data_IF_759800352945
#
_entry.id   IF_759800352945
#
_cell.length_a   1.000
_cell.length_b   1.000
_cell.length_c   1.000
_cell.angle_alpha   90.00
_cell.angle_beta   90.00
_cell.angle_gamma   90.00
#
_symmetry.space_group_name_H-M   'P 1'
#
loop_
_entity.id
_entity.type
_entity.pdbx_description
1 polymer ?
#
# COMPACT_ATOMS: atom_id res chain seq x y z
N UNK A 1 37.54 -19.04 32.55
CA UNK A 1 36.27 -19.54 31.78
C UNK A 1 35.70 -18.82 31.35
N UNK A 2 35.91 -18.94 29.78
CA UNK A 2 35.80 -18.01 28.72
C UNK A 2 34.66 -18.72 28.27
N UNK A 3 33.47 -18.12 27.87
CA UNK A 3 32.76 -18.56 27.09
C UNK A 3 32.26 -17.96 25.66
N UNK A 4 32.78 -18.17 24.48
CA UNK A 4 33.05 -18.23 23.02
C UNK A 4 31.68 -18.06 23.25
N UNK A 5 30.79 -17.35 22.41
CA UNK A 5 29.80 -17.14 21.97
C UNK A 5 30.19 -17.13 20.12
N UNK A 6 29.47 -17.99 19.24
CA UNK A 6 29.84 -17.99 17.99
C UNK A 6 28.82 -17.07 17.29
N UNK A 7 28.99 -16.23 16.84
CA UNK A 7 28.00 -15.11 16.15
C UNK A 7 28.06 -15.99 14.47
N UNK A 8 26.98 -16.24 14.58
CA UNK A 8 27.04 -16.75 13.43
C UNK A 8 26.25 -15.78 12.20
N UNK A 9 26.97 -15.23 10.93
CA UNK A 9 27.14 -13.88 10.37
C UNK A 9 25.56 -14.50 9.53
N UNK A 10 24.95 -13.69 9.18
CA UNK A 10 24.09 -13.65 8.17
C UNK A 10 24.02 -12.84 7.52
N UNK A 11 24.42 -13.77 6.36
CA UNK A 11 24.72 -13.19 5.28
C UNK A 11 23.41 -12.13 4.56
N UNK A 12 23.50 -10.98 4.46
CA UNK A 12 22.22 -10.46 3.32
C UNK A 12 23.23 -9.78 2.10
N UNK A 13 23.15 -9.89 1.46
CA UNK A 13 23.80 -9.98 -0.42
C UNK A 13 24.57 -8.60 -0.31
N UNK A 14 25.20 -8.66 -0.28
CA UNK A 14 26.23 -7.49 -1.29
C UNK A 14 25.83 -6.12 -1.64
N UNK A 15 26.23 -5.02 -0.58
CA UNK A 15 26.10 -4.32 -0.90
C UNK A 15 27.26 -3.38 -1.93
N UNK A 16 26.81 -3.58 -3.13
CA UNK A 16 27.81 -2.79 -4.30
C UNK A 16 27.86 -1.16 -3.79
N UNK A 17 29.55 -1.10 -4.13
CA UNK A 17 29.88 0.03 -3.12
C UNK A 17 29.80 1.85 -3.77
N UNK A 18 29.36 2.36 -2.94
CA UNK A 18 29.79 3.62 -2.41
C UNK A 18 29.76 4.06 -1.57
N UNK A 19 31.13 4.52 -1.50
CA UNK A 19 31.78 5.59 -0.11
C UNK A 19 30.41 6.29 0.64
N UNK A 20 31.29 6.74 1.69
CA UNK A 20 31.71 6.25 2.86
C UNK A 20 30.04 6.43 3.95
N UNK A 21 29.31 6.27 3.77
CA UNK A 21 27.67 6.48 4.71
C UNK A 21 27.89 5.35 5.64
N UNK A 22 28.58 4.20 5.89
CA UNK A 22 27.97 3.14 6.60
C UNK A 22 28.41 3.11 7.80
N UNK A 23 29.06 4.30 8.33
CA UNK A 23 29.87 4.44 9.17
C UNK A 23 28.81 5.56 10.93
N UNK A 24 27.27 5.62 10.36
CA UNK A 24 27.09 6.34 11.23
C UNK A 24 25.49 6.02 10.95
N UNK A 25 24.77 4.90 11.43
CA UNK A 25 23.63 4.70 11.28
C UNK A 25 23.42 3.98 12.91
N UNK A 26 22.78 4.74 13.93
CA UNK A 26 22.23 4.31 15.32
C UNK A 26 21.28 3.27 15.06
N UNK A 27 21.06 2.89 16.16
CA UNK A 27 19.75 1.65 16.27
C UNK A 27 18.48 1.97 16.13
N UNK A 28 18.36 3.64 16.28
CA UNK A 28 17.25 4.19 16.16
C UNK A 28 16.65 4.70 14.82
N UNK A 29 17.88 4.78 13.88
CA UNK A 29 18.05 5.15 12.30
C UNK A 29 17.47 3.72 11.75
N UNK A 30 18.05 2.51 11.97
CA UNK A 30 17.87 1.27 11.33
C UNK A 30 16.48 1.13 11.85
N UNK A 31 15.61 1.55 12.53
CA UNK A 31 14.36 1.45 13.21
C UNK A 31 13.20 1.92 12.08
N UNK A 32 13.92 3.23 11.91
CA UNK A 32 13.15 4.13 10.51
C UNK A 32 13.01 3.67 9.47
N UNK A 33 14.23 3.02 9.23
CA UNK A 33 14.69 2.22 8.03
C UNK A 33 13.32 1.09 7.63
N UNK A 34 13.51 0.40 8.92
CA UNK A 34 12.86 -0.63 8.66
C UNK A 34 11.20 -0.63 9.01
N UNK A 35 11.25 0.73 9.51
CA UNK A 35 9.44 1.03 9.13
C UNK A 35 9.23 1.98 7.92
N UNK A 36 10.11 2.35 7.29
CA UNK A 36 9.76 2.61 5.68
C UNK A 36 9.80 1.62 5.01
N UNK A 37 10.41 1.08 4.66
CA UNK A 37 10.52 -0.27 3.78
C UNK A 37 9.50 -1.24 4.65
N UNK A 38 8.99 -1.29 5.91
CA UNK A 38 7.68 -1.65 6.27
C UNK A 38 6.58 -1.08 5.34
N UNK A 39 6.23 0.55 5.05
CA UNK A 39 4.90 0.68 4.56
C UNK A 39 4.91 0.51 3.54
N UNK A 40 5.84 0.18 2.54
CA UNK A 40 5.46 -0.29 1.24
C UNK A 40 5.21 -1.66 1.43
N UNK A 41 5.81 -2.57 1.83
CA UNK A 41 5.67 -4.54 2.82
C UNK A 41 4.62 -4.28 4.10
N UNK A 42 4.00 -3.38 4.21
CA UNK A 42 2.86 -3.39 5.53
C UNK A 42 1.61 -4.10 4.55
N UNK A 43 2.18 -5.60 4.53
CA UNK A 43 0.46 -6.33 4.17
C UNK A 43 -0.25 -6.45 4.79
N UNK A 44 -1.11 -5.23 5.05
CA UNK A 44 -2.45 -4.19 5.42
C UNK A 44 -3.36 -6.09 5.31
N UNK A 45 -3.75 -6.45 6.91
CA UNK A 45 -4.17 -7.35 7.27
C UNK A 45 -4.70 -8.35 6.50
N UNK A 46 -4.55 -9.52 6.52
CA UNK A 46 -5.10 -10.55 5.94
C UNK A 46 -4.76 -11.64 4.71
N UNK A 47 -3.64 -11.44 4.76
CA UNK A 47 -2.79 -12.47 3.84
C UNK A 47 -2.95 -14.00 4.36
N UNK A 48 -3.18 -14.97 3.58
CA UNK A 48 -3.19 -15.98 4.50
C UNK A 48 -2.52 -16.07 5.74
N UNK A 49 -3.16 -15.22 6.89
CA UNK A 49 -2.39 -15.13 7.75
C UNK A 49 -1.23 -16.26 8.71
N UNK A 50 0.13 -15.81 8.52
CA UNK A 50 1.10 -16.17 9.37
C UNK A 50 1.21 -16.90 10.36
N UNK A 51 -0.21 -16.28 10.89
CA UNK A 51 -0.30 -15.89 12.35
C UNK A 51 0.06 -14.77 12.52
N UNK A 52 0.06 -14.07 13.95
CA UNK A 52 0.69 -13.17 14.59
C UNK A 52 2.46 -13.37 14.54
N UNK A 53 3.07 -12.52 14.59
CA UNK A 53 4.70 -12.52 13.99
C UNK A 53 4.98 -12.12 15.53
N UNK A 54 5.88 -13.49 16.31
CA UNK A 54 6.34 -13.35 17.80
C UNK A 54 7.70 -13.63 17.70
N UNK A 55 8.81 -13.25 19.14
CA UNK A 55 9.69 -13.73 18.72
C UNK A 55 10.43 -14.71 18.05
N UNK A 56 9.19 -15.78 18.73
CA UNK A 56 9.86 -17.58 18.41
C UNK A 56 9.33 -17.87 17.01
N UNK A 57 8.52 -17.00 16.67
CA UNK A 57 8.10 -17.61 14.89
C UNK A 57 8.62 -17.09 13.97
N UNK A 58 9.70 -15.84 14.34
CA UNK A 58 10.01 -14.60 13.54
C UNK A 58 11.03 -14.86 12.56
N UNK A 59 11.47 -16.02 12.59
CA UNK A 59 12.67 -16.39 11.37
C UNK A 59 11.89 -17.27 10.46
N UNK A 60 11.02 -17.77 10.65
CA UNK A 60 10.20 -18.78 9.81
C UNK A 60 9.14 -17.75 9.38
N UNK A 61 8.31 -16.82 9.59
CA UNK A 61 7.95 -15.85 9.17
C UNK A 61 8.34 -14.94 7.82
N UNK A 62 9.81 -14.83 8.38
CA UNK A 62 11.38 -14.45 7.38
C UNK A 62 11.08 -14.80 6.26
N UNK A 63 11.35 -16.52 6.50
CA UNK A 63 11.49 -17.13 5.50
C UNK A 63 10.49 -17.46 4.58
N UNK A 64 9.12 -17.76 5.15
CA UNK A 64 7.70 -17.53 4.13
C UNK A 64 7.73 -16.48 3.39
N UNK A 65 7.44 -15.25 4.15
CA UNK A 65 7.91 -14.10 2.97
C UNK A 65 8.49 -13.98 2.14
N UNK A 66 9.78 -14.53 2.52
CA UNK A 66 11.05 -14.30 1.46
C UNK A 66 10.54 -15.00 0.19
N UNK A 67 10.19 -16.22 0.48
CA UNK A 67 9.43 -17.24 -0.86
C UNK A 67 8.43 -16.71 -1.07
N UNK A 68 7.50 -16.16 -0.18
CA UNK A 68 6.24 -15.75 -1.02
C UNK A 68 6.37 -14.85 -2.18
N UNK A 69 7.77 -13.62 -1.59
CA UNK A 69 7.62 -12.53 -2.64
C UNK A 69 8.48 -12.97 -3.96
N UNK A 70 9.46 -14.48 -3.51
CA UNK A 70 10.31 -14.82 -4.85
C UNK A 70 9.36 -15.58 -5.87
N UNK A 71 7.95 -15.79 -5.25
CA UNK A 71 6.89 -17.01 -5.76
C UNK A 71 5.95 -15.49 -6.38
N UNK A 72 5.91 -14.21 -5.92
CA UNK A 72 5.02 -13.28 -6.54
C UNK A 72 5.67 -12.65 -7.64
N UNK A 73 6.76 -12.32 -7.31
CA UNK A 73 8.18 -12.03 -8.81
C UNK A 73 7.94 -12.75 -9.83
N UNK A 74 8.06 -14.05 -9.42
CA UNK A 74 8.13 -15.04 -10.80
C UNK A 74 6.80 -15.29 -11.16
N UNK A 75 5.70 -14.72 -10.95
CA UNK A 75 4.25 -15.07 -11.25
C UNK A 75 4.48 -13.78 -12.42
N UNK A 76 4.86 -12.67 -11.18
CA UNK A 76 4.44 -11.41 -12.40
C UNK A 76 5.17 -10.80 -13.37
N UNK A 77 6.34 -11.42 -13.78
CA UNK A 77 7.38 -11.32 -14.65
C UNK A 77 6.59 -11.92 -15.84
N UNK A 78 6.01 -13.47 -15.08
CA UNK A 78 5.89 -14.27 -16.15
C UNK A 78 4.22 -13.82 -16.92
N UNK A 79 3.55 -13.12 -16.04
CA UNK A 79 2.10 -12.67 -16.30
C UNK A 79 1.39 -11.01 -16.34
N UNK A 80 2.79 -10.34 -16.05
CA UNK A 80 1.95 -9.09 -16.12
C UNK A 80 3.21 -8.60 -16.76
N UNK A 81 2.41 -7.55 -17.91
CA UNK A 81 3.18 -6.12 -18.56
C UNK A 81 3.55 -5.33 -17.79
N UNK A 82 4.59 -4.76 -17.80
CA UNK A 82 5.08 -4.17 -16.51
C UNK A 82 4.55 -2.30 -17.36
N UNK A 83 4.34 -1.18 -15.96
CA UNK A 83 4.46 -0.23 -16.21
C UNK A 83 5.57 0.26 -16.03
N UNK A 84 5.83 1.89 -16.96
CA UNK A 84 7.24 2.57 -16.56
C UNK A 84 6.70 3.49 -16.01
N UNK A 85 7.22 3.68 -14.30
CA UNK A 85 7.08 4.67 -13.49
C UNK A 85 8.19 5.97 -13.55
N UNK A 86 7.75 7.04 -12.58
CA UNK A 86 9.05 7.68 -12.83
C UNK A 86 9.74 8.54 -14.27
N UNK A 87 10.52 9.65 -13.96
CA UNK A 87 11.76 9.44 -12.89
C UNK A 87 10.97 10.14 -12.10
N UNK A 88 11.63 10.35 -10.74
CA UNK A 88 11.11 11.12 -9.84
C UNK A 88 12.48 12.03 -9.56
N UNK A 89 12.95 13.03 -9.79
CA UNK A 89 13.74 13.77 -9.65
C UNK A 89 15.30 13.60 -10.04
N UNK A 90 16.09 12.71 -9.25
CA UNK A 90 17.22 12.31 -9.42
C UNK A 90 17.29 10.30 -9.94
N UNK A 91 15.86 9.77 -9.64
CA UNK A 91 15.51 8.62 -9.49
C UNK A 91 15.04 8.44 -10.68
N UNK A 92 16.01 7.59 -11.61
CA UNK A 92 15.81 6.93 -13.09
C UNK A 92 13.86 6.05 -12.72
N UNK A 93 13.61 5.88 -14.24
CA UNK A 93 12.18 5.53 -14.16
C UNK A 93 12.57 4.32 -13.65
N UNK A 94 11.15 3.01 -13.87
CA UNK A 94 11.64 1.69 -13.09
C UNK A 94 10.41 0.96 -13.89
N UNK A 95 10.80 -0.56 -14.26
CA UNK A 95 9.58 -0.92 -14.96
C UNK A 95 8.99 -1.76 -13.47
N UNK A 96 7.63 -1.26 -13.25
CA UNK A 96 6.48 -2.11 -11.96
C UNK A 96 5.56 -2.96 -12.81
N UNK A 97 5.56 -4.15 -11.84
CA UNK A 97 5.00 -5.10 -12.14
C UNK A 97 3.42 -4.91 -11.35
N UNK A 98 2.00 -4.16 -11.32
CA UNK A 98 0.93 -4.30 -10.83
C UNK A 98 0.57 -5.54 -11.16
N UNK A 99 -0.21 -6.23 -9.49
CA UNK A 99 -1.08 -7.51 -10.06
C UNK A 99 -2.35 -7.61 -9.05
N UNK A 100 -3.27 -8.32 -8.78
CA UNK A 100 -4.05 -8.34 -7.80
C UNK A 100 -3.99 -9.77 -7.15
N UNK A 101 -3.98 -9.24 -5.52
CA UNK A 101 -4.62 -10.82 -5.11
C UNK A 101 -5.82 -10.97 -4.42
N UNK A 102 -6.52 -11.48 -4.80
CA UNK A 102 -8.26 -11.68 -4.34
C UNK A 102 -8.39 -12.34 -2.60
N UNK A 103 -9.97 -12.37 -2.75
CA UNK A 103 -10.24 -12.85 -1.10
C UNK A 103 -9.73 -14.26 -0.44
N UNK A 104 -9.46 -14.91 -2.21
CA UNK A 104 -9.07 -16.69 -1.71
C UNK A 104 -7.53 -16.72 -1.89
N UNK A 105 -7.03 -15.61 -2.05
CA UNK A 105 -5.25 -15.58 -2.03
C UNK A 105 -4.91 -16.02 -3.42
N UNK A 106 -5.43 -16.06 -4.82
CA UNK A 106 -5.19 -16.12 -6.09
C UNK A 106 -4.46 -15.11 -6.54
N UNK A 107 -3.40 -15.00 -7.55
CA UNK A 107 -2.62 -14.32 -8.56
C UNK A 107 -3.97 -13.40 -9.27
N UNK A 108 -4.30 -12.64 -9.73
CA UNK A 108 -5.08 -12.33 -10.78
C UNK A 108 -4.18 -11.23 -11.87
N UNK A 109 -4.33 -10.86 -12.95
CA UNK A 109 -3.68 -9.67 -13.86
C UNK A 109 -5.47 -8.92 -13.44
N UNK A 110 -4.20 -7.26 -13.46
CA UNK A 110 -5.68 -6.08 -13.24
C UNK A 110 -5.59 -5.64 -14.66
N UNK A 111 -6.62 -5.82 -14.72
CA UNK A 111 -7.81 -4.92 -16.00
C UNK A 111 -7.19 -3.30 -16.38
N UNK A 112 -6.86 -2.55 -15.01
CA UNK A 112 -6.73 -1.41 -14.79
C UNK A 112 -5.41 -0.75 -13.23
N UNK A 113 -4.77 -0.27 -13.38
CA UNK A 113 -4.19 0.34 -12.39
C UNK A 113 -4.51 1.70 -11.41
N UNK A 114 -5.04 1.33 -10.69
CA UNK A 114 -5.98 2.48 -10.24
C UNK A 114 -4.51 4.11 -10.15
N UNK A 115 -4.47 5.38 -10.14
CA UNK A 115 -3.42 6.00 -9.50
C UNK A 115 -2.77 6.05 -8.35
N UNK A 116 -3.96 5.86 -7.60
CA UNK A 116 -3.49 5.58 -6.13
C UNK A 116 -2.83 4.60 -5.56
N UNK A 117 -2.92 3.83 -6.91
CA UNK A 117 -1.76 2.38 -5.99
C UNK A 117 -0.43 2.67 -6.75
N UNK A 118 0.00 3.65 -7.90
CA UNK A 118 0.96 3.55 -8.02
C UNK A 118 2.23 3.56 -7.46
N UNK A 119 2.98 2.81 -7.46
CA UNK A 119 4.50 2.69 -6.48
C UNK A 119 5.28 3.92 -7.05
N UNK A 120 5.81 4.99 -5.79
CA UNK A 120 6.29 5.81 -5.80
C UNK A 120 7.26 5.84 -4.62
N UNK A 121 8.81 6.45 -4.46
CA UNK A 121 10.27 6.10 -3.89
C UNK A 121 9.57 7.00 -2.71
N UNK A 122 9.77 6.39 -1.22
CA UNK A 122 9.04 6.81 -0.51
C UNK A 122 11.03 7.86 0.16
N UNK A 123 9.93 9.27 0.08
CA UNK A 123 11.14 10.21 0.53
C UNK A 123 11.35 10.41 2.34
N UNK A 124 12.72 10.17 2.53
CA UNK A 124 12.99 10.47 4.06
C UNK A 124 13.61 11.18 4.58
N UNK A 125 13.06 11.85 5.27
CA UNK A 125 14.03 13.83 5.68
C UNK A 125 14.31 13.42 7.28
N UNK A 126 15.74 13.79 6.50
CA UNK A 126 16.57 13.44 7.75
C UNK A 126 17.13 15.07 7.76
N UNK A 127 16.77 14.72 9.13
CA UNK A 127 17.49 16.93 10.08
C UNK A 127 18.71 16.10 10.32
N UNK A 128 19.54 17.22 9.68
CA UNK A 128 20.95 17.13 10.16
C UNK A 128 21.11 18.63 10.79
N UNK A 129 21.43 18.76 12.07
CA UNK A 129 22.20 19.64 13.03
C UNK A 129 22.98 21.28 11.77
N UNK A 130 22.68 21.90 12.01
CA UNK A 130 23.05 23.32 11.31
C UNK A 130 22.81 22.85 9.61
N UNK A 131 21.69 22.81 9.35
CA UNK A 131 21.91 22.00 7.79
C UNK A 131 20.21 21.96 7.57
N UNK A 132 19.53 22.51 6.33
CA UNK A 132 18.39 22.34 5.27
C UNK A 132 18.45 20.70 5.05
N UNK A 133 17.26 20.11 5.94
CA UNK A 133 16.45 18.34 6.05
C UNK A 133 16.74 18.24 4.30
N UNK A 134 18.15 16.85 4.19
CA UNK A 134 17.92 16.58 3.30
C UNK A 134 16.62 15.21 2.88
N UNK A 135 16.27 14.98 1.53
CA UNK A 135 15.40 14.06 1.22
C UNK A 135 16.22 12.94 1.01
N UNK A 136 16.00 11.98 1.55
CA UNK A 136 16.77 10.64 1.02
C UNK A 136 15.41 9.78 0.59
N UNK A 137 15.49 8.78 -0.19
CA UNK A 137 14.82 7.71 -1.06
C UNK A 137 15.36 6.60 -0.39
N UNK A 138 13.94 6.15 0.07
CA UNK A 138 14.13 4.38 -0.12
C UNK A 138 13.78 3.85 -1.41
N UNK A 139 14.67 3.50 -2.16
CA UNK A 139 14.35 2.23 -3.48
C UNK A 139 14.68 1.16 -3.25
N UNK A 140 14.00 -0.14 -3.90
CA UNK A 140 13.68 -1.15 -3.48
C UNK A 140 15.34 -1.59 -4.77
N UNK A 141 16.14 -2.21 -4.21
CA UNK A 141 17.26 -2.83 -5.14
C UNK A 141 16.53 -3.59 -6.40
N UNK A 142 17.49 -3.85 -7.42
CA UNK A 142 16.97 -4.37 -8.62
C UNK A 142 16.46 -3.36 -9.55
N UNK A 143 16.27 -3.82 -10.77
CA UNK A 143 15.76 -2.73 -11.76
C UNK A 143 14.09 -3.27 -12.10
N UNK A 144 13.39 -4.30 -11.12
CA UNK A 144 12.20 -4.62 -11.39
C UNK A 144 11.26 -4.24 -10.03
N UNK A 145 10.16 -3.63 -9.78
CA UNK A 145 9.30 -3.69 -8.86
C UNK A 145 8.21 -4.30 -8.73
N UNK A 146 7.80 -4.96 -8.26
CA UNK A 146 6.61 -5.65 -7.82
C UNK A 146 5.52 -5.53 -7.14
N UNK A 147 4.60 -4.88 -7.47
CA UNK A 147 3.55 -4.81 -6.40
C UNK A 147 2.33 -5.39 -6.45
N UNK A 148 2.08 -6.57 -5.72
CA UNK A 148 0.81 -7.36 -5.27
C UNK A 148 -0.29 -6.54 -4.41
N UNK A 149 -1.36 -6.07 -4.94
CA UNK A 149 -2.26 -5.47 -4.49
C UNK A 149 -3.41 -6.34 -3.96
N UNK A 150 -3.54 -5.95 -2.12
CA UNK A 150 -4.75 -7.24 -1.73
C UNK A 150 -5.85 -6.89 -2.40
N UNK A 151 -7.06 -7.57 -2.79
CA UNK A 151 -7.82 -7.18 -3.19
C UNK A 151 -9.41 -7.33 -2.13
N UNK A 152 -10.20 -6.81 -2.08
CA UNK A 152 -11.44 -6.76 -1.69
C UNK A 152 -12.21 -8.07 -2.60
N UNK A 153 -13.46 -7.91 -2.06
CA UNK A 153 -14.68 -8.86 -3.33
C UNK A 153 -14.72 -8.20 -4.22
N UNK A 154 -14.59 -9.16 -5.75
CA UNK A 154 -14.67 -8.59 -7.05
C UNK A 154 -16.36 -8.72 -7.20
N UNK A 155 -16.63 -6.93 -7.49
CA UNK A 155 -17.72 -6.99 -7.58
C UNK A 155 -17.86 -6.48 -9.27
N UNK A 156 -19.04 -6.01 -9.79
CA UNK A 156 -19.48 -5.47 -11.73
C UNK A 156 -19.10 -3.97 -11.46
N UNK A 157 -17.92 -3.83 -12.36
CA UNK A 157 -17.35 -2.91 -12.24
C UNK A 157 -16.38 -2.19 -11.24
N UNK A 158 -16.37 -2.37 -10.43
CA UNK A 158 -15.33 -2.15 -9.22
C UNK A 158 -14.07 -3.23 -8.86
N UNK A 159 -13.22 -2.51 -8.36
CA UNK A 159 -11.70 -3.30 -8.34
C UNK A 159 -11.44 -2.41 -6.69
N UNK A 160 -10.99 -3.20 -5.91
CA UNK A 160 -10.72 -2.24 -4.47
C UNK A 160 -9.60 -2.72 -3.56
N UNK A 161 -8.86 -2.18 -3.03
CA UNK A 161 -7.88 -2.55 -2.38
C UNK A 161 -8.95 -3.13 -0.83
N UNK A 162 -8.54 -4.51 -0.09
CA UNK A 162 -9.33 -4.75 0.34
C UNK A 162 -9.03 -3.93 2.15
N UNK A 163 -10.34 -4.05 2.48
CA UNK A 163 -10.19 -3.30 3.47
C UNK A 163 -9.80 -3.66 4.60
N UNK A 164 -8.62 -2.60 5.11
CA UNK A 164 -7.93 -3.52 6.29
C UNK A 164 -7.50 -2.39 7.85
N UNK A 165 -7.34 -2.67 8.77
CA UNK A 165 -7.08 -1.82 10.01
C UNK A 165 -8.27 -1.35 10.91
N UNK A 166 -8.53 -0.25 11.76
CA UNK A 166 -9.16 0.06 12.74
C UNK A 166 -9.26 1.77 12.66
N UNK A 167 -10.52 2.37 12.74
CA UNK A 167 -10.79 3.89 12.44
C UNK A 167 -9.58 5.11 12.10
N UNK A 168 -9.77 5.88 11.17
CA UNK A 168 -10.62 5.66 10.40
C UNK A 168 -10.23 4.47 9.29
N UNK A 169 -11.38 3.75 8.87
CA UNK A 169 -11.13 3.25 7.82
C UNK A 169 -11.26 3.60 5.88
N UNK A 170 -10.22 3.11 5.48
CA UNK A 170 -9.87 3.81 4.35
C UNK A 170 -9.94 2.52 3.03
N UNK A 171 -10.27 2.81 1.88
CA UNK A 171 -9.71 2.32 1.13
C UNK A 171 -9.99 2.80 -0.32
N UNK A 172 -9.34 2.28 -1.14
CA UNK A 172 -9.19 2.94 -2.37
C UNK A 172 -9.27 1.69 -3.85
N UNK A 173 -9.62 2.37 -5.25
CA UNK A 173 -9.30 1.58 -6.02
C UNK A 173 -10.30 2.24 -7.54
N UNK A 174 -10.91 1.51 -8.30
CA UNK A 174 -11.26 1.82 -9.59
C UNK A 174 -12.84 1.45 -9.48
N UNK A 175 -13.75 2.05 -9.79
CA UNK A 175 -15.39 2.35 -9.95
C UNK A 175 -15.44 2.35 -11.75
N UNK A 176 -15.64 1.70 -12.39
CA UNK A 176 -15.76 2.22 -13.79
C UNK A 176 -14.56 2.37 -14.57
N UNK A 177 -13.41 2.50 -14.02
CA UNK A 177 -12.45 3.00 -14.66
C UNK A 177 -11.83 4.08 -14.27
N UNK A 178 -12.48 4.17 -13.49
CA UNK A 178 -12.42 6.07 -12.61
C UNK A 178 -12.02 5.67 -11.45
N UNK A 179 -10.62 6.47 -10.74
CA UNK A 179 -10.48 6.38 -9.50
C UNK A 179 -11.49 6.47 -8.20
N UNK A 180 -11.04 5.73 -7.59
CA UNK A 180 -12.53 6.36 -6.30
C UNK A 180 -11.43 6.15 -4.58
N UNK A 181 -11.98 7.19 -3.61
CA UNK A 181 -11.65 6.93 -2.38
C UNK A 181 -12.59 7.35 -1.36
N UNK A 182 -12.66 6.27 -0.77
CA UNK A 182 -13.75 5.77 0.26
C UNK A 182 -12.77 6.11 1.82
N UNK A 183 -13.62 7.18 2.87
CA UNK A 183 -13.24 7.12 4.49
C UNK A 183 -14.31 6.80 4.90
N UNK A 184 -14.32 6.20 5.78
CA UNK A 184 -15.28 6.26 7.42
C UNK A 184 -14.30 7.41 8.50
N UNK A 185 -14.86 8.18 9.14
CA UNK A 185 -14.55 9.33 9.70
C UNK A 185 -15.58 9.73 10.71
N UNK A 186 -15.35 9.54 12.25
CA UNK A 186 -16.12 10.05 13.30
C UNK A 186 -17.97 10.30 12.84
N UNK A 187 -18.32 8.90 12.30
CA UNK A 187 -19.04 8.52 12.18
C UNK A 187 -20.05 8.87 10.77
N UNK A 188 -19.02 8.82 9.77
CA UNK A 188 -19.88 9.65 8.55
C UNK A 188 -18.93 8.81 7.47
N UNK A 189 -19.81 8.29 6.35
CA UNK A 189 -19.28 7.50 5.34
C UNK A 189 -19.06 8.35 4.19
N UNK A 190 -17.77 8.55 3.37
CA UNK A 190 -17.71 9.39 2.27
C UNK A 190 -17.43 8.56 1.37
N UNK A 191 -17.39 8.74 -0.25
CA UNK A 191 -16.75 8.03 -1.44
C UNK A 191 -16.86 9.13 -2.52
N UNK A 192 -15.34 9.32 -2.63
CA UNK A 192 -15.40 10.18 -4.12
C UNK A 192 -15.06 9.35 -5.10
N UNK A 193 -15.56 9.69 -6.63
CA UNK A 193 -15.02 9.13 -7.34
C UNK A 193 -14.19 10.09 -9.18
N UNK A 194 -13.17 9.54 -9.45
CA UNK A 194 -12.97 10.44 -10.60
C UNK A 194 -12.30 11.57 -10.22
N UNK A 195 -12.03 12.62 -11.04
CA UNK A 195 -11.19 14.13 -10.86
C UNK A 195 -9.60 13.78 -11.03
N UNK A 196 -9.05 14.87 -11.19
CA UNK A 196 -7.54 15.03 -11.51
C UNK A 196 -7.07 14.88 -9.76
N UNK A 197 -7.57 15.13 -8.74
CA UNK A 197 -7.45 14.73 -7.57
C UNK A 197 -8.98 14.13 -7.00
N UNK A 198 -8.79 12.63 -6.95
CA UNK A 198 -10.38 12.30 -6.31
C UNK A 198 -9.99 12.43 -4.52
N UNK A 199 -9.32 12.57 -4.01
CA UNK A 199 -9.40 13.09 -2.82
C UNK A 199 -9.49 14.81 -2.69
N UNK A 200 -9.27 15.13 -3.56
CA UNK A 200 -9.11 16.93 -3.07
C UNK A 200 -10.42 17.54 -4.09
N UNK A 201 -10.49 17.23 -5.26
CA UNK A 201 -11.49 17.57 -6.61
C UNK A 201 -12.18 16.40 -7.36
N UNK A 202 -12.65 15.86 -5.89
CA UNK A 202 -13.46 14.91 -7.19
C UNK A 202 -14.94 15.82 -8.44
N UNK A 203 -14.75 14.50 -9.44
CA UNK A 203 -15.74 14.40 -10.24
C UNK A 203 -17.15 14.59 -9.63
N UNK A 204 -17.58 13.33 -8.22
CA UNK A 204 -18.31 12.92 -8.34
C UNK A 204 -18.07 12.21 -6.77
N UNK A 205 -19.35 12.79 -5.34
CA UNK A 205 -19.05 13.21 -4.47
C UNK A 205 -20.45 12.20 -3.39
N UNK A 206 -20.30 11.24 -2.72
CA UNK A 206 -21.12 10.85 -2.10
C UNK A 206 -20.79 10.76 -0.28
N UNK A 207 -21.86 11.12 0.67
CA UNK A 207 -21.69 10.87 1.90
C UNK A 207 -23.09 10.52 2.62
N UNK A 208 -22.63 9.43 3.61
CA UNK A 208 -24.28 9.72 4.69
C UNK A 208 -23.50 9.57 5.90
N UNK A 209 -24.53 9.53 6.76
CA UNK A 209 -24.40 10.23 8.51
C UNK A 209 -25.17 9.34 9.29
N UNK A 210 -24.95 9.02 10.55
CA UNK A 210 -25.37 8.61 11.48
C UNK A 210 -25.99 7.07 11.72
N UNK A 211 -24.56 5.93 11.74
CA UNK A 211 -24.69 5.04 12.35
C UNK A 211 -24.31 5.05 13.79
N UNK A 212 -24.77 3.92 14.48
CA UNK A 212 -24.05 3.81 16.23
C UNK A 212 -22.26 3.46 15.51
N UNK A 213 -21.66 3.63 17.20
CA UNK A 213 -19.78 3.93 16.20
C UNK A 213 -19.45 2.27 16.88
N UNK A 214 -20.25 1.52 16.39
CA UNK A 214 -20.05 0.32 16.03
C UNK A 214 -19.07 0.04 14.94
N UNK A 215 -17.64 -0.03 14.73
CA UNK A 215 -16.81 -0.28 13.66
C UNK A 215 -17.27 -1.33 12.89
N UNK A 216 -18.03 -0.37 11.63
CA UNK A 216 -18.70 -1.46 10.49
C UNK A 216 -17.39 -2.63 10.25
N UNK A 217 -18.26 -3.34 10.38
CA UNK A 217 -17.35 -4.53 9.83
C UNK A 217 -17.21 -4.91 8.43
N UNK A 218 -15.80 -5.47 7.60
CA UNK A 218 -15.72 -4.81 6.12
C UNK A 218 -16.53 -5.28 5.19
N UNK A 219 -17.99 -6.30 5.30
CA UNK A 219 -18.50 -6.56 4.63
C UNK A 219 -19.89 -4.79 4.80
N UNK A 220 -20.12 -4.18 5.55
CA UNK A 220 -20.88 -3.06 5.66
C UNK A 220 -20.17 -2.31 4.33
N UNK A 221 -18.75 -2.13 4.84
CA UNK A 221 -17.97 -1.17 3.60
C UNK A 221 -18.33 -1.36 1.89
N UNK A 222 -17.95 -2.67 1.75
CA UNK A 222 -18.08 -3.42 0.78
C UNK A 222 -19.60 -2.87 0.27
N UNK A 223 -20.84 -3.31 0.98
CA UNK A 223 -22.03 -2.78 0.48
C UNK A 223 -22.46 -1.68 0.25
N UNK A 224 -21.91 -0.37 1.40
CA UNK A 224 -21.88 1.03 0.80
C UNK A 224 -21.19 0.92 -0.31
N UNK A 225 -19.85 0.68 -0.43
CA UNK A 225 -19.39 1.40 -1.97
C UNK A 225 -20.01 0.68 -3.25
N UNK A 226 -20.73 -0.63 -2.93
CA UNK A 226 -21.46 -1.06 -4.08
C UNK A 226 -22.94 -0.31 -4.12
N UNK A 227 -23.47 0.32 -2.96
CA UNK A 227 -24.57 1.06 -3.02
C UNK A 227 -24.46 2.61 -3.58
N UNK A 228 -23.36 3.14 -3.33
CA UNK A 228 -22.65 4.20 -3.79
C UNK A 228 -22.02 4.42 -5.73
N UNK A 229 -21.78 2.61 -5.90
CA UNK A 229 -21.22 3.01 -6.80
C UNK A 229 -22.56 2.90 -8.08
N UNK A 230 -23.98 2.48 -7.35
CA UNK A 230 -25.08 2.19 -8.60
C UNK A 230 -25.47 3.65 -8.49
N UNK A 231 -25.39 4.41 -7.49
CA UNK A 231 -26.10 5.98 -7.69
C UNK A 231 -24.97 6.79 -8.17
N UNK A 232 -23.90 6.37 -8.38
CA UNK A 232 -22.93 7.54 -9.55
C UNK A 232 -23.07 6.42 -10.84
N UNK A 233 -24.15 5.75 -11.07
CA UNK A 233 -24.01 4.96 -12.71
C UNK A 233 -25.69 5.33 -12.75
N UNK A 234 -26.16 5.33 -11.52
CA UNK A 234 -27.74 6.29 -11.94
C UNK A 234 -27.44 7.62 -12.50
N UNK A 235 -26.42 8.26 -11.79
CA UNK A 235 -25.96 9.56 -12.40
C UNK A 235 -26.71 10.68 -11.16
N UNK A 236 -27.02 10.13 -10.32
CA UNK A 236 -27.42 11.17 -9.38
C UNK A 236 -26.72 11.85 -8.42
N UNK A 237 -26.07 13.01 -8.87
CA UNK A 237 -25.51 13.80 -7.84
C UNK A 237 -26.14 14.51 -6.24
N UNK A 238 -25.03 13.92 -5.45
CA UNK A 238 -25.32 14.69 -4.13
C UNK A 238 -24.74 15.48 -3.57
N UNK A 239 -24.69 16.76 -4.34
CA UNK A 239 -24.22 17.60 -4.04
C UNK A 239 -25.63 18.86 -3.39
N UNK A 240 -25.72 18.05 -2.44
CA UNK A 240 -26.59 19.10 -1.41
C UNK A 240 -26.06 19.71 -0.52
N UNK A 241 -25.30 20.92 -0.71
CA UNK A 241 -24.68 22.09 -0.44
C UNK A 241 -23.55 21.64 0.88
N UNK A 242 -22.40 21.57 1.39
CA UNK A 242 -21.80 22.04 2.37
C UNK A 242 -21.66 23.02 2.59
N UNK A 243 -22.47 23.82 3.25
CA UNK A 243 -22.27 24.98 3.44
C UNK A 243 -21.69 25.27 4.94
N UNK A 244 -20.18 24.86 4.78
CA UNK A 244 -19.33 25.23 5.77
C UNK A 244 -17.91 25.24 5.46
N UNK A 245 -17.54 26.22 5.08
CA UNK A 245 -16.43 26.87 4.74
C UNK A 245 -16.02 27.91 6.38
#
# INVERSE_FOLDING_TARGET
MRINITVIALTCGVMSQSDPVAAAVTSQQTIHLNSAVSRHFTLAGDRRSLGPMTYQNWGDQLQARSKQNADDRAWALANVTPVVEGPWGSIASKKVFYFGINTAGVRIRLPEVSDLWRWKPDGIKIAVANRVPHTYYVVPSGPDIVVPIQLGPLMPGILMERVTGSQPIQTTGLIDGKDFYFRERDGFWSLSIGGADVIATPVWYYAEGQYTLDVPNNEAVYDFIAKVAALYRDGVPTMANDSRQ
#
